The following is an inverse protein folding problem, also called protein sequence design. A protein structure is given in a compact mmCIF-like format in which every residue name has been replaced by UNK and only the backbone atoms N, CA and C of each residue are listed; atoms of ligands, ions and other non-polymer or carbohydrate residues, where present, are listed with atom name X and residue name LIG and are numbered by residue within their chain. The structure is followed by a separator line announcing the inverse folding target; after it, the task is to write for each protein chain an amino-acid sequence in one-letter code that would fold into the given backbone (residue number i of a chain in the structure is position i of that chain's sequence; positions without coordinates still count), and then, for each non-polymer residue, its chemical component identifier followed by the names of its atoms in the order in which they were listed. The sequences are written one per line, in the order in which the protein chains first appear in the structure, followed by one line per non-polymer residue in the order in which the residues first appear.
data_IF_885077242308
#
_entry.id   IF_885077242308
#
_cell.length_a   1.000
_cell.length_b   1.000
_cell.length_c   1.000
_cell.angle_alpha   90.00
_cell.angle_beta   90.00
_cell.angle_gamma   90.00
#
_symmetry.space_group_name_H-M   'P 1'
#
loop_
_entity.id
_entity.type
_entity.pdbx_description
1 polymer ?
#
# COMPACT_ATOMS: atom_id res chain seq x y z
N UNK A 1 -7.01 1.68 -8.98
CA UNK A 1 -8.10 0.70 -10.20
C UNK A 1 -6.84 0.30 -10.85
N UNK A 2 -6.79 -1.54 -11.25
CA UNK A 2 -6.42 -1.77 -12.22
C UNK A 2 -7.10 -2.08 -13.30
N UNK A 3 -6.85 -1.58 -14.58
CA UNK A 3 -8.13 -1.58 -15.84
C UNK A 3 -7.07 -2.24 -16.82
N UNK A 4 -7.75 -3.66 -17.26
CA UNK A 4 -6.80 -4.29 -18.47
C UNK A 4 -8.06 -4.74 -19.40
N UNK A 5 -7.98 -4.17 -20.23
CA UNK A 5 -8.31 -4.55 -21.18
C UNK A 5 -10.34 -4.17 -20.85
N UNK A 6 -11.23 -5.48 -20.96
CA UNK A 6 -11.96 -5.49 -20.67
C UNK A 6 -12.37 -6.23 -18.84
N UNK A 7 -11.29 -5.58 -17.93
CA UNK A 7 -11.59 -6.61 -16.50
C UNK A 7 -11.23 -4.80 -16.07
N UNK A 8 -12.11 -5.01 -14.81
CA UNK A 8 -11.43 -3.83 -13.59
C UNK A 8 -11.09 -4.45 -12.70
N UNK A 9 -10.16 -4.14 -11.71
CA UNK A 9 -10.15 -4.87 -10.24
C UNK A 9 -10.02 -3.30 -9.33
N UNK A 10 -10.80 -2.99 -8.45
CA UNK A 10 -10.78 -2.36 -7.12
C UNK A 10 -9.80 -2.64 -6.39
N UNK A 11 -8.66 -1.69 -5.57
CA UNK A 11 -8.21 -2.13 -4.30
C UNK A 11 -8.40 -0.80 -3.35
N UNK A 12 -9.76 -1.35 -2.46
CA UNK A 12 -9.99 -1.09 -1.58
C UNK A 12 -9.33 -0.73 0.17
N UNK A 13 -9.24 0.62 0.40
CA UNK A 13 -8.54 0.62 1.66
C UNK A 13 -10.33 0.76 2.71
N UNK A 14 -10.08 -0.64 3.74
CA UNK A 14 -11.58 0.17 4.59
C UNK A 14 -10.73 0.28 6.41
N UNK A 15 -11.77 1.55 6.83
CA UNK A 15 -11.87 2.30 7.66
C UNK A 15 -12.83 1.34 9.26
N UNK A 16 -13.39 -0.18 8.83
CA UNK A 16 -14.17 -0.82 9.72
C UNK A 16 -13.53 -2.27 9.29
N UNK A 17 -13.80 -2.92 11.05
CA UNK A 17 -13.85 -4.02 10.93
C UNK A 17 -12.13 -4.15 10.85
N UNK A 18 -11.49 -5.72 10.24
CA UNK A 18 -10.37 -5.75 10.60
C UNK A 18 -9.40 -5.17 9.29
N UNK A 19 -9.89 -4.21 8.70
CA UNK A 19 -9.10 -2.86 8.12
C UNK A 19 -8.15 -3.57 6.92
N UNK A 20 -8.55 -5.13 6.39
CA UNK A 20 -7.41 -5.54 5.33
C UNK A 20 -8.00 -5.05 3.94
N UNK A 21 -6.92 -4.97 3.14
CA UNK A 21 -7.62 -4.65 1.61
C UNK A 21 -8.74 -5.18 1.22
N UNK A 22 -9.50 -4.75 0.48
CA UNK A 22 -10.55 -5.16 -0.64
C UNK A 22 -10.17 -5.23 -1.87
N UNK A 23 -10.25 -6.07 -2.18
CA UNK A 23 -10.15 -6.24 -3.85
C UNK A 23 -11.47 -6.54 -4.65
N UNK A 24 -11.94 -5.46 -5.58
CA UNK A 24 -13.51 -5.38 -5.62
C UNK A 24 -13.10 -5.73 -7.18
N UNK A 25 -14.53 -6.41 -7.87
CA UNK A 25 -14.16 -6.85 -9.26
C UNK A 25 -16.18 -6.36 -9.49
N UNK A 26 -16.11 -5.83 -10.72
CA UNK A 26 -17.70 -5.35 -10.82
C UNK A 26 -18.20 -6.26 -11.34
N UNK A 27 -19.46 -6.90 -11.39
CA UNK A 27 -20.53 -7.63 -11.55
C UNK A 27 -21.65 -7.34 -12.83
N UNK A 28 -22.11 -5.92 -12.77
CA UNK A 28 -22.68 -5.44 -13.50
C UNK A 28 -23.20 -4.14 -13.74
N UNK A 29 -22.07 -3.93 -14.74
CA UNK A 29 -21.74 -2.78 -15.44
C UNK A 29 -21.74 -1.75 -14.29
N UNK A 30 -20.73 -2.47 -13.33
CA UNK A 30 -20.24 -1.57 -12.30
C UNK A 30 -21.06 -1.06 -11.67
N UNK A 31 -22.59 -1.26 -11.48
CA UNK A 31 -23.31 -1.08 -10.48
C UNK A 31 -23.01 -1.83 -9.08
N UNK A 32 -22.87 -3.11 -9.33
CA UNK A 32 -22.67 -4.03 -8.41
C UNK A 32 -21.44 -4.74 -8.06
N UNK A 33 -20.73 -4.86 -7.02
CA UNK A 33 -19.42 -5.36 -7.01
C UNK A 33 -18.87 -6.45 -6.11
N UNK A 34 -18.45 -7.17 -6.52
CA UNK A 34 -17.97 -8.50 -5.50
C UNK A 34 -16.86 -8.25 -4.75
N UNK A 35 -16.99 -7.88 -3.78
CA UNK A 35 -15.58 -7.56 -2.34
C UNK A 35 -15.17 -9.44 -2.19
N UNK A 36 -13.51 -9.33 -1.64
CA UNK A 36 -12.61 -10.45 -1.43
C UNK A 36 -11.99 -9.67 -0.50
N UNK A 37 -11.81 -9.86 0.64
CA UNK A 37 -10.82 -9.48 1.40
C UNK A 37 -8.94 -9.85 1.13
N UNK A 38 -8.03 -9.23 1.43
CA UNK A 38 -6.78 -10.00 1.07
C UNK A 38 -6.01 -10.02 2.31
N UNK A 39 -4.95 -11.02 2.35
CA UNK A 39 -4.23 -11.17 3.54
C UNK A 39 -3.37 -10.21 4.50
N UNK A 40 -3.32 -8.51 4.31
CA UNK A 40 -3.16 -7.72 4.65
C UNK A 40 -3.86 -6.41 5.00
N UNK A 41 -3.52 -5.50 6.02
CA UNK A 41 -3.56 -4.28 5.84
C UNK A 41 -3.30 -3.40 5.13
N UNK A 42 -3.35 -2.72 4.18
CA UNK A 42 -2.67 -1.71 3.02
C UNK A 42 -3.66 -0.85 2.82
N UNK A 43 -3.15 0.54 3.43
CA UNK A 43 -4.11 2.16 2.92
C UNK A 43 -3.46 2.54 1.90
N UNK A 44 -4.08 3.66 1.60
CA UNK A 44 -3.50 4.53 0.38
C UNK A 44 -3.42 3.66 -0.73
N UNK A 45 -3.88 1.97 -1.15
CA UNK A 45 -3.28 1.67 -1.99
C UNK A 45 -3.25 2.22 -3.30
N UNK A 46 -1.67 1.93 -3.85
CA UNK A 46 -1.43 1.73 -5.38
C UNK A 46 -1.07 0.64 -5.77
N UNK A 47 -1.44 0.77 -7.26
CA UNK A 47 -1.06 -1.26 -8.21
C UNK A 47 -0.95 -0.76 -9.50
N UNK A 48 0.19 -1.71 -9.71
CA UNK A 48 0.40 -1.57 -11.40
C UNK A 48 0.78 -3.11 -11.33
N UNK A 49 0.38 -3.72 -12.45
CA UNK A 49 0.92 -4.53 -13.00
C UNK A 49 2.11 -4.69 -14.38
N UNK A 50 2.97 -5.62 -13.14
CA UNK A 50 4.23 -5.50 -14.22
C UNK A 50 4.87 -6.96 -14.01
N UNK A 51 5.66 -7.16 -15.24
CA UNK A 51 6.53 -8.72 -15.90
C UNK A 51 5.35 -9.51 -15.74
N UNK A 52 3.71 -9.54 -15.88
CA UNK A 52 3.01 -10.36 -15.54
C UNK A 52 1.73 -10.21 -14.23
N UNK A 53 2.85 -9.76 -13.07
CA UNK A 53 2.70 -9.87 -11.52
C UNK A 53 1.92 -8.51 -11.58
N UNK A 54 0.84 -8.65 -10.12
CA UNK A 54 0.60 -7.16 -9.71
C UNK A 54 0.78 -7.58 -8.37
N UNK A 55 1.38 -5.83 -8.42
CA UNK A 55 2.48 -5.24 -7.28
C UNK A 55 1.44 -4.34 -6.64
N UNK A 56 1.01 -4.57 -5.37
CA UNK A 56 0.17 -3.53 -4.41
C UNK A 56 1.07 -2.83 -3.65
N UNK A 57 1.05 -1.52 -3.63
CA UNK A 57 1.67 -0.57 -2.53
C UNK A 57 0.94 -0.04 -1.71
N UNK A 58 1.39 0.52 -0.78
CA UNK A 58 0.42 1.34 0.63
C UNK A 58 0.91 1.35 1.92
N UNK A 59 0.39 1.90 2.34
CA UNK A 59 1.12 1.94 4.31
C UNK A 59 0.28 0.33 4.57
N UNK A 60 1.57 -0.17 5.26
CA UNK A 60 1.15 -1.91 5.98
C UNK A 60 1.84 -1.27 7.35
N UNK A 61 1.29 -2.37 8.44
CA UNK A 61 2.10 -2.12 9.59
C UNK A 61 2.94 -3.36 9.45
N UNK A 62 3.99 -3.26 10.48
CA UNK A 62 5.28 -4.10 10.55
C UNK A 62 4.24 -5.42 11.73
N UNK A 63 3.43 -4.83 12.75
CA UNK A 63 2.51 -5.59 13.07
C UNK A 63 1.27 -5.41 13.45
N UNK A 64 0.52 -6.56 12.44
CA UNK A 64 -1.22 -6.30 12.07
C UNK A 64 -1.67 -7.32 13.34
N UNK A 65 -1.76 -8.01 14.21
CA UNK A 65 -1.74 -8.55 15.14
C UNK A 65 -2.49 -6.74 16.19
N UNK A 66 -3.23 -7.45 16.91
CA UNK A 66 -3.72 -6.26 17.86
C UNK A 66 -3.63 -4.54 17.31
N UNK A 67 -3.47 -4.63 15.81
CA UNK A 67 -3.11 -2.94 15.26
C UNK A 67 -3.98 -1.91 15.63
N UNK A 68 -5.21 -2.22 16.55
CA UNK A 68 -6.20 -0.61 17.00
C UNK A 68 -5.34 -0.79 18.11
N UNK A 69 -5.07 -1.75 19.10
CA UNK A 69 -3.88 -1.37 20.23
C UNK A 69 -2.74 -0.78 19.96
N UNK A 70 -2.07 -1.31 18.72
CA UNK A 70 -0.45 -0.82 18.83
C UNK A 70 -0.79 0.81 18.31
N UNK A 71 -1.82 0.87 17.28
CA UNK A 71 -2.06 2.23 16.87
C UNK A 71 -2.26 3.63 18.20
N UNK A 72 -2.86 2.96 19.24
CA UNK A 72 -3.10 3.90 20.38
C UNK A 72 -2.23 3.68 20.72
N UNK A 73 -1.00 2.54 21.40
CA UNK A 73 0.04 2.62 22.01
C UNK A 73 1.01 2.86 21.77
N UNK A 74 1.27 3.22 20.66
CA UNK A 74 2.93 2.86 20.21
C UNK A 74 3.01 4.28 18.58
N UNK A 75 4.17 4.71 18.80
CA UNK A 75 4.16 5.93 17.79
C UNK A 75 4.33 4.74 16.45
N UNK A 76 3.37 5.66 15.55
CA UNK A 76 3.64 5.45 14.08
C UNK A 76 4.76 5.11 13.55
N UNK A 77 5.92 5.76 13.75
CA UNK A 77 7.03 5.91 13.67
C UNK A 77 8.11 4.68 13.94
N UNK A 78 7.30 3.37 14.70
CA UNK A 78 7.69 2.26 14.74
C UNK A 78 7.02 1.37 14.67
N UNK A 79 6.18 1.53 13.22
CA UNK A 79 5.51 -0.03 13.22
C UNK A 79 4.83 0.31 11.75
N UNK A 80 4.23 1.87 11.39
CA UNK A 80 3.80 1.72 10.51
C UNK A 80 4.84 1.98 9.23
N UNK A 81 4.73 1.78 8.09
CA UNK A 81 5.63 1.96 6.78
C UNK A 81 4.81 1.74 5.30
N UNK A 82 5.53 2.46 4.69
CA UNK A 82 5.34 1.84 2.85
C UNK A 82 6.01 0.75 2.27
N UNK A 83 5.13 0.61 1.60
CA UNK A 83 5.88 -0.85 1.07
C UNK A 83 4.93 -1.50 -0.29
N UNK A 84 6.08 -2.46 -0.93
CA UNK A 84 5.71 -3.16 -2.35
C UNK A 84 5.43 -4.30 -1.96
N UNK A 85 4.17 -5.22 -2.27
CA UNK A 85 3.83 -6.74 -2.33
C UNK A 85 3.51 -6.78 -3.34
N UNK A 86 3.49 -7.98 -4.02
CA UNK A 86 2.94 -8.92 -4.86
C UNK A 86 2.13 -9.61 -4.54
N UNK A 87 0.98 -9.83 -5.32
CA UNK A 87 -0.57 -10.47 -4.95
C UNK A 87 -0.24 -11.76 -5.41
N UNK A 88 -0.39 -12.91 -4.89
CA UNK A 88 -0.67 -14.05 -5.24
C UNK A 88 -1.99 -14.53 -4.72
N UNK A 89 -3.21 -14.75 -5.25
CA UNK A 89 -4.22 -15.17 -5.04
C UNK A 89 -5.08 -14.14 -3.93
N UNK A 90 -5.23 -14.15 -2.94
CA UNK A 90 -5.45 -13.69 -1.50
C UNK A 90 -4.47 -13.16 -1.04
N UNK A 91 -3.34 -13.51 -0.97
CA UNK A 91 -1.66 -13.04 -0.03
C UNK A 91 -1.38 -11.88 -1.41
N UNK A 92 -1.01 -11.26 -0.10
CA UNK A 92 -0.01 -9.92 0.03
C UNK A 92 1.40 -9.88 0.68
N UNK A 93 2.32 -10.65 -0.62
CA UNK A 93 3.43 -11.02 0.26
C UNK A 93 4.32 -9.73 0.01
N UNK A 94 5.08 -9.49 0.79
CA UNK A 94 6.14 -8.10 1.06
C UNK A 94 7.06 -8.31 -0.15
N UNK A 95 7.48 -7.80 -0.91
CA UNK A 95 8.99 -7.47 -1.90
C UNK A 95 10.13 -6.51 -1.35
N UNK A 96 9.21 -5.53 -0.65
CA UNK A 96 10.07 -3.98 -0.32
C UNK A 96 9.56 -3.18 0.76
N UNK A 97 10.15 -3.02 2.34
CA UNK A 97 9.72 -1.90 2.53
C UNK A 97 10.33 -0.70 2.51
N UNK A 98 10.11 0.55 2.60
CA UNK A 98 10.97 1.19 1.92
C UNK A 98 11.22 2.78 3.05
N UNK A 99 12.04 3.22 2.41
CA UNK A 99 12.58 4.01 3.50
C UNK A 99 11.76 5.14 4.05
N UNK A 100 10.63 4.82 5.39
CA UNK A 100 9.49 5.36 5.88
C UNK A 100 8.85 5.16 7.22
N UNK A 101 8.34 5.71 7.68
CA UNK A 101 7.83 5.85 9.11
C UNK A 101 6.58 7.07 9.47
N UNK A 102 6.30 7.35 10.72
CA UNK A 102 5.24 8.04 11.27
C UNK A 102 4.42 8.07 10.35
N UNK A 103 3.74 9.39 9.74
CA UNK A 103 2.44 9.28 9.14
C UNK A 103 3.30 9.56 7.44
N UNK A 104 2.92 7.83 6.97
CA UNK A 104 3.58 7.94 6.08
C UNK A 104 2.58 7.22 4.72
N UNK A 105 2.19 7.24 3.37
CA UNK A 105 1.09 6.62 2.76
C UNK A 105 1.21 6.62 0.96
N UNK A 106 0.18 6.75 0.68
CA UNK A 106 -0.15 7.29 -0.29
C UNK A 106 1.35 7.42 -1.96
N UNK A 107 1.80 5.96 -2.18
CA UNK A 107 1.99 5.84 -3.12
C UNK A 107 1.51 6.33 -4.72
N UNK A 108 2.82 6.88 -5.47
CA UNK A 108 2.39 6.84 -6.80
C UNK A 108 3.33 5.59 -7.86
N UNK A 109 3.16 5.43 -8.68
CA UNK A 109 3.78 4.20 -9.08
C UNK A 109 3.92 3.99 -11.07
N UNK A 110 5.07 3.80 -11.76
CA UNK A 110 5.22 4.19 -13.10
C UNK A 110 5.92 2.35 -13.23
N UNK A 111 5.92 2.13 -14.69
CA UNK A 111 7.25 1.28 -14.83
C UNK A 111 8.20 2.44 -15.06
N UNK A 112 9.75 2.22 -14.97
CA UNK A 112 10.82 2.68 -15.40
C UNK A 112 11.31 2.20 -16.37
N UNK A 113 12.03 1.25 -16.38
CA UNK A 113 12.56 0.42 -17.39
C UNK A 113 12.10 -1.10 -18.12
N UNK A 114 12.03 -2.27 -18.39
CA UNK A 114 12.33 -3.70 -18.38
C UNK A 114 12.04 -4.15 -17.39
N UNK A 115 12.86 -3.85 -16.35
CA UNK A 115 13.22 -4.01 -15.22
C UNK A 115 12.81 -3.59 -13.72
N UNK A 116 12.29 -2.33 -13.86
CA UNK A 116 12.65 -1.60 -12.71
C UNK A 116 10.70 -0.48 -12.67
N UNK A 117 10.45 -0.26 -11.44
CA UNK A 117 9.35 0.46 -11.17
C UNK A 117 9.62 1.85 -10.42
N UNK A 118 9.70 2.61 -10.42
CA UNK A 118 9.73 3.83 -9.79
C UNK A 118 8.60 4.29 -9.18
N UNK A 119 8.67 4.90 -7.68
CA UNK A 119 7.53 4.84 -6.53
C UNK A 119 8.07 5.83 -5.86
N UNK A 120 7.12 6.55 -5.85
CA UNK A 120 6.59 8.51 -5.14
C UNK A 120 6.13 8.01 -4.40
N UNK A 121 6.32 8.42 -2.63
CA UNK A 121 5.56 7.81 -1.65
C UNK A 121 5.82 9.00 -0.54
N UNK A 122 5.14 9.36 0.40
CA UNK A 122 5.55 10.96 1.34
C UNK A 122 5.92 10.25 2.77
N UNK A 123 6.23 10.26 3.66
CA UNK A 123 6.89 10.08 4.85
C UNK A 123 7.46 10.98 5.78
N UNK A 124 6.86 11.13 7.24
CA UNK A 124 7.39 11.77 8.21
C UNK A 124 8.33 11.35 9.36
N UNK A 125 9.31 10.68 8.73
CA UNK A 125 10.30 9.46 9.49
C UNK A 125 11.80 10.53 9.39
N UNK A 126 11.67 11.26 9.33
CA UNK A 126 12.91 12.09 9.36
C UNK A 126 12.86 13.74 10.47
N UNK A 127 11.34 14.10 10.59
CA UNK A 127 11.28 15.30 11.13
C UNK A 127 10.38 15.04 12.83
N UNK A 128 10.95 14.69 13.57
CA UNK A 128 10.45 13.86 14.64
C UNK A 128 10.98 15.34 16.26
N UNK A 129 11.82 16.18 15.48
CA UNK A 129 12.46 17.23 15.92
C UNK A 129 12.50 18.38 15.56
N UNK A 130 11.46 19.22 16.19
CA UNK A 130 12.00 20.91 16.10
C UNK A 130 10.91 21.99 16.55
N UNK A 131 9.62 21.46 16.82
CA UNK A 131 8.59 22.73 16.72
C UNK A 131 6.88 21.99 17.26
N UNK A 132 7.22 20.51 17.20
CA UNK A 132 6.10 20.23 17.06
C UNK A 132 4.73 19.76 16.26
N UNK A 133 5.36 20.03 15.37
CA UNK A 133 4.36 20.09 13.92
C UNK A 133 4.86 18.73 12.82
N UNK A 134 4.50 17.67 12.59
CA UNK A 134 4.46 17.07 11.93
C UNK A 134 4.76 17.50 10.09
N UNK A 135 5.86 16.66 9.61
CA UNK A 135 6.50 16.94 8.26
C UNK A 135 6.22 16.05 7.87
N UNK A 136 5.97 15.98 6.35
CA UNK A 136 5.93 15.18 5.84
C UNK A 136 6.86 15.38 4.08
N UNK A 137 7.74 14.73 3.88
CA UNK A 137 8.50 14.76 2.67
C UNK A 137 8.24 14.17 1.64
N UNK A 138 8.18 14.07 0.66
CA UNK A 138 8.40 12.65 -0.47
C UNK A 138 9.29 12.21 -0.95
N UNK A 139 9.34 11.09 -1.17
CA UNK A 139 10.16 10.56 -1.40
C UNK A 139 10.36 9.49 -2.74
N UNK A 140 11.35 9.39 -3.17
CA UNK A 140 11.55 8.20 -4.57
C UNK A 140 11.99 7.42 -4.23
N UNK A 141 11.56 6.25 -4.83
CA UNK A 141 12.38 4.62 -4.83
C UNK A 141 12.32 3.76 -6.31
N UNK A 142 13.34 3.33 -6.62
CA UNK A 142 13.73 2.72 -7.69
C UNK A 142 13.81 1.20 -7.10
N UNK A 143 12.59 0.58 -7.88
CA UNK A 143 12.66 -1.19 -7.34
C UNK A 143 13.48 -1.56 -8.54
N UNK A 144 14.15 -2.32 -8.54
CA UNK A 144 14.26 -4.05 -9.24
C UNK A 144 13.64 -4.80 -9.56
N UNK A 145 12.90 -5.27 -9.92
CA UNK A 145 12.31 -6.36 -9.89
C UNK A 145 12.69 -7.53 -11.25
N UNK A 146 13.61 -8.17 -11.02
CA UNK A 146 14.57 -9.49 -11.65
C UNK A 146 13.45 -10.73 -11.84
#
# INVERSE_FOLDING_TARGET
LLIEEDRVKAFSRTETGNRKLLLLSPVKNFKEWKAMELSRIIQGPAVIKFKGDIYVLGRFYTVEEDWEKNIREKPLLDFARTGCFILKDRELRLISEFPSGGDCSYPGVIKLNTDGILVSYYSGHEDQENDGRIHTNIYLMELEIK
#
